data_IF_725069263517
#
_entry.id   IF_725069263517
#
_cell.length_a   1.000
_cell.length_b   1.000
_cell.length_c   1.000
_cell.angle_alpha   90.00
_cell.angle_beta   90.00
_cell.angle_gamma   90.00
#
_symmetry.space_group_name_H-M   'P 1'
#
loop_
_entity.id
_entity.type
_entity.pdbx_description
1 polymer ?
#
# COMPACT_ATOMS: atom_id res chain seq x y z
N UNK A 1 -4.21 -10.77 11.15
CA UNK A 1 -4.36 -9.70 11.39
C UNK A 1 -5.68 -9.43 10.33
N UNK A 2 -5.03 -9.89 9.16
CA UNK A 2 -6.13 -9.77 8.05
C UNK A 2 -8.06 -9.78 8.16
N UNK A 3 -7.57 -10.73 8.98
CA UNK A 3 -9.32 -11.56 9.31
C UNK A 3 -10.27 -10.64 10.43
N UNK A 4 -9.08 -9.92 11.30
CA UNK A 4 -9.51 -9.56 12.53
C UNK A 4 -10.05 -7.79 11.63
N UNK A 5 -9.13 -7.32 10.97
CA UNK A 5 -9.40 -5.88 10.35
C UNK A 5 -10.93 -6.33 9.46
N UNK A 6 -10.81 -7.77 8.49
CA UNK A 6 -12.00 -7.55 7.83
C UNK A 6 -13.53 -8.12 8.01
N UNK A 7 -13.41 -8.56 9.59
CA UNK A 7 -14.49 -8.46 10.54
C UNK A 7 -14.97 -6.88 10.80
N UNK A 8 -14.15 -6.30 11.63
CA UNK A 8 -14.32 -4.89 11.99
C UNK A 8 -14.85 -3.80 10.32
N UNK A 9 -14.46 -4.20 9.67
CA UNK A 9 -14.99 -3.68 7.97
C UNK A 9 -16.41 -3.83 7.94
N UNK A 10 -16.51 -5.60 8.17
CA UNK A 10 -18.06 -5.78 7.27
C UNK A 10 -19.23 -5.19 8.50
N UNK A 11 -18.45 -5.40 9.48
CA UNK A 11 -19.52 -4.59 10.71
C UNK A 11 -19.64 -3.32 11.35
N UNK A 12 -18.95 -2.42 10.26
CA UNK A 12 -19.33 -1.07 10.54
C UNK A 12 -20.55 -0.56 9.64
N UNK A 13 -21.06 0.55 10.17
CA UNK A 13 -21.87 1.39 9.67
C UNK A 13 -21.40 2.74 9.22
N UNK A 14 -22.02 2.86 7.91
CA UNK A 14 -21.02 3.88 6.65
C UNK A 14 -21.92 4.49 6.63
N UNK A 15 -22.97 5.26 7.35
CA UNK A 15 -23.64 6.13 7.50
C UNK A 15 -23.17 7.34 8.00
N UNK A 16 -22.04 7.92 8.49
CA UNK A 16 -21.17 8.87 9.29
C UNK A 16 -20.11 9.42 8.82
N UNK A 17 -19.67 10.43 8.81
CA UNK A 17 -18.53 11.11 8.26
C UNK A 17 -17.18 10.29 9.01
N UNK A 18 -17.78 10.01 10.47
CA UNK A 18 -16.40 8.97 11.33
C UNK A 18 -16.20 7.72 10.94
N UNK A 19 -17.66 6.98 10.91
CA UNK A 19 -17.87 5.65 10.54
C UNK A 19 -16.72 5.24 9.08
N UNK A 20 -17.00 6.20 8.00
CA UNK A 20 -16.61 5.88 6.63
C UNK A 20 -14.73 6.04 7.24
N UNK A 21 -14.51 7.75 7.80
CA UNK A 21 -12.79 7.86 7.87
C UNK A 21 -12.41 6.85 8.53
N UNK A 22 -12.84 6.15 9.42
CA UNK A 22 -12.39 4.94 10.29
C UNK A 22 -11.83 3.70 9.48
N UNK A 23 -12.85 3.65 8.67
CA UNK A 23 -12.79 2.56 7.70
C UNK A 23 -11.40 2.70 6.30
N UNK A 24 -11.59 3.65 6.42
CA UNK A 24 -10.70 3.86 5.02
C UNK A 24 -9.33 3.91 5.93
N UNK A 25 -9.18 4.39 7.45
CA UNK A 25 -7.97 4.37 8.58
C UNK A 25 -7.61 2.64 8.68
N UNK A 26 -8.47 2.17 8.56
CA UNK A 26 -8.59 0.30 9.04
C UNK A 26 -7.56 -0.11 7.50
N UNK A 27 -8.65 0.04 6.56
CA UNK A 27 -7.94 -0.16 5.04
C UNK A 27 -6.14 0.03 5.41
N UNK A 28 -6.01 1.35 5.39
CA UNK A 28 -4.68 1.89 5.42
C UNK A 28 -3.88 0.67 6.13
N UNK A 29 -4.33 1.05 7.57
CA UNK A 29 -3.38 0.71 8.67
C UNK A 29 -2.70 -0.93 8.47
N UNK A 30 -3.77 -1.74 7.62
CA UNK A 30 -3.90 -3.26 7.51
C UNK A 30 -2.87 -2.73 5.98
N UNK A 31 -2.45 -2.61 5.13
CA UNK A 31 -1.86 -2.60 3.59
C UNK A 31 -0.43 -1.65 4.51
N UNK A 32 -0.37 -0.78 5.40
CA UNK A 32 0.88 -0.69 5.97
C UNK A 32 1.77 -1.81 6.50
N UNK A 33 0.61 -1.83 7.70
CA UNK A 33 1.47 -3.25 8.75
C UNK A 33 2.16 -4.58 7.53
N UNK A 34 1.03 -5.22 6.66
CA UNK A 34 1.78 -5.69 5.96
C UNK A 34 2.41 -5.29 5.07
N UNK A 35 2.68 -4.45 4.94
CA UNK A 35 4.19 -4.06 3.54
C UNK A 35 5.47 -3.98 4.86
N UNK A 36 5.13 -3.25 5.81
CA UNK A 36 5.98 -3.29 6.78
C UNK A 36 6.66 -4.55 7.69
N UNK A 37 5.56 -5.81 7.70
CA UNK A 37 5.98 -7.34 8.03
C UNK A 37 6.99 -7.55 7.10
N UNK A 38 6.96 -7.47 5.45
CA UNK A 38 7.35 -8.27 4.68
C UNK A 38 8.78 -7.59 4.28
N UNK A 39 8.56 -6.34 4.93
CA UNK A 39 9.99 -5.67 5.04
C UNK A 39 11.04 -6.11 5.66
N UNK A 40 10.38 -6.17 7.30
CA UNK A 40 11.46 -6.81 8.13
C UNK A 40 11.62 -8.31 7.94
N UNK A 41 10.81 -8.87 7.48
CA UNK A 41 10.78 -10.71 6.84
C UNK A 41 11.95 -10.54 5.64
N UNK A 42 12.60 -10.06 4.93
CA UNK A 42 13.08 -9.49 3.99
C UNK A 42 14.54 -9.12 3.80
N UNK A 43 14.51 -8.17 5.48
CA UNK A 43 16.24 -7.90 5.66
C UNK A 43 17.14 -8.97 5.82
N UNK A 44 16.91 -10.07 6.90
CA UNK A 44 17.78 -11.15 7.17
C UNK A 44 18.41 -11.89 5.74
N UNK A 45 17.22 -12.12 5.09
CA UNK A 45 17.44 -12.77 3.69
C UNK A 45 18.85 -11.85 2.98
N UNK A 46 18.60 -10.64 2.31
CA UNK A 46 19.27 -10.04 1.60
C UNK A 46 20.13 -9.59 2.33
N UNK A 47 20.79 -9.66 3.40
CA UNK A 47 22.11 -9.27 4.63
C UNK A 47 22.41 -10.21 4.55
N UNK A 48 22.65 -11.65 4.23
CA UNK A 48 22.57 -13.30 4.09
C UNK A 48 23.39 -13.14 2.78
N UNK A 49 22.82 -12.69 1.90
CA UNK A 49 23.74 -13.04 0.98
C UNK A 49 24.19 -12.00 -0.08
N UNK A 50 24.03 -10.49 0.78
CA UNK A 50 25.20 -9.24 0.52
C UNK A 50 26.38 -9.88 0.07
N UNK A 51 27.19 -11.15 1.10
CA UNK A 51 28.58 -11.15 1.40
C UNK A 51 28.93 -11.71 0.01
N UNK A 52 28.30 -12.32 -0.50
CA UNK A 52 28.01 -13.65 -2.03
C UNK A 52 28.39 -12.06 -3.06
N UNK A 53 26.99 -11.55 -3.17
CA UNK A 53 27.21 -10.54 -4.15
C UNK A 53 28.67 -9.67 -4.43
N UNK A 54 29.00 -9.44 -3.19
CA UNK A 54 29.68 -8.35 -3.24
C UNK A 54 31.13 -9.14 -4.38
N UNK A 55 31.39 -10.07 -3.46
CA UNK A 55 32.34 -11.10 -4.06
C UNK A 55 32.11 -11.33 -5.58
N UNK A 56 30.95 -11.47 -5.86
CA UNK A 56 30.93 -11.54 -7.35
C UNK A 56 30.79 -10.06 -8.26
N UNK A 57 30.25 -9.69 -7.11
CA UNK A 57 30.71 -7.83 -8.24
C UNK A 57 32.37 -7.43 -8.42
N UNK A 58 33.09 -7.76 -7.40
CA UNK A 58 34.78 -7.61 -7.33
C UNK A 58 35.07 -8.99 -8.90
N UNK A 59 34.58 -9.90 -9.06
CA UNK A 59 35.42 -10.88 -10.20
C UNK A 59 34.41 -10.35 -11.13
N UNK A 60 33.32 -9.32 -11.25
CA UNK A 60 32.83 -9.27 -12.87
C UNK A 60 31.85 -10.14 -13.78
N UNK A 61 31.41 -10.98 -12.52
CA UNK A 61 30.71 -12.27 -13.02
C UNK A 61 29.63 -11.95 -13.75
N UNK A 62 28.93 -10.59 -13.53
CA UNK A 62 27.44 -10.51 -13.96
C UNK A 62 27.81 -8.85 -13.68
N UNK A 63 26.70 -8.05 -14.28
CA UNK A 63 25.74 -7.10 -14.05
C UNK A 63 25.00 -6.70 -13.02
N UNK A 64 25.64 -5.46 -12.25
CA UNK A 64 24.50 -5.34 -10.99
C UNK A 64 23.16 -5.25 -11.27
N UNK A 65 22.77 -4.62 -12.78
CA UNK A 65 21.60 -4.89 -13.25
C UNK A 65 20.93 -6.07 -13.22
N UNK A 66 21.00 -7.28 -13.43
CA UNK A 66 20.62 -8.34 -13.41
C UNK A 66 20.61 -9.03 -12.47
N UNK A 67 21.47 -8.91 -11.44
CA UNK A 67 21.43 -9.33 -9.99
C UNK A 67 20.28 -8.59 -9.45
N UNK A 68 19.81 -7.52 -9.71
CA UNK A 68 18.52 -6.54 -9.04
C UNK A 68 17.50 -7.14 -9.78
N UNK A 69 17.17 -7.97 -10.83
CA UNK A 69 16.22 -8.28 -11.67
C UNK A 69 15.99 -9.99 -10.80
N UNK A 70 17.39 -10.38 -10.60
CA UNK A 70 17.40 -12.08 -10.19
C UNK A 70 16.80 -11.81 -8.66
N UNK A 71 17.14 -10.64 -7.75
CA UNK A 71 16.33 -10.86 -6.42
C UNK A 71 15.01 -10.38 -6.54
N UNK A 72 14.42 -9.99 -7.31
CA UNK A 72 13.04 -9.57 -7.76
C UNK A 72 12.43 -10.97 -7.87
N UNK A 73 12.93 -12.34 -8.10
CA UNK A 73 12.67 -13.45 -8.03
C UNK A 73 12.71 -14.40 -6.93
N UNK A 74 13.18 -13.25 -6.04
CA UNK A 74 13.78 -14.29 -4.68
C UNK A 74 12.52 -14.65 -4.07
N UNK A 75 12.50 -15.95 -3.14
CA UNK A 75 11.25 -16.54 -2.57
C UNK A 75 10.88 -15.37 -1.65
N UNK A 76 11.22 -14.55 -0.69
CA UNK A 76 10.80 -13.42 -0.40
C UNK A 76 9.87 -12.54 -1.42
N UNK A 77 10.17 -12.30 -2.31
CA UNK A 77 9.40 -11.69 -3.49
C UNK A 77 8.46 -12.18 -3.63
N UNK A 78 8.31 -13.38 -4.13
CA UNK A 78 7.29 -14.30 -4.55
C UNK A 78 6.29 -14.57 -3.37
N UNK A 79 7.05 -14.70 -2.29
CA UNK A 79 5.58 -14.38 -0.80
C UNK A 79 4.92 -13.84 -0.55
N UNK A 80 5.96 -12.25 -1.26
CA UNK A 80 5.35 -10.86 -1.31
C UNK A 80 3.83 -11.17 -2.32
N UNK A 81 4.14 -11.50 -3.23
CA UNK A 81 2.89 -11.67 -4.57
C UNK A 81 1.60 -12.59 -3.66
N UNK A 82 2.01 -13.76 -3.24
CA UNK A 82 1.50 -14.93 -2.78
C UNK A 82 1.04 -14.65 -1.19
N UNK A 83 1.21 -13.49 -1.02
CA UNK A 83 0.85 -13.38 0.58
C UNK A 83 -0.53 -12.46 0.30
N UNK A 84 -1.55 -12.87 -0.71
CA UNK A 84 -2.94 -12.64 -0.38
C UNK A 84 -3.60 -12.80 0.86
N UNK A 85 -4.42 -12.10 1.68
CA UNK A 85 -5.08 -12.38 2.89
C UNK A 85 -5.95 -12.99 1.98
N UNK A 86 -6.27 -14.06 2.47
CA UNK A 86 -7.81 -14.98 2.04
C UNK A 86 -9.31 -14.41 2.40
N UNK A 87 -9.03 -13.20 3.16
CA UNK A 87 -9.56 -12.44 3.70
C UNK A 87 -9.56 -11.00 3.11
N UNK A 88 -9.78 -10.83 1.84
CA UNK A 88 -11.01 -9.48 1.45
C UNK A 88 -11.92 -9.11 2.31
N UNK A 89 -11.59 -8.30 2.68
CA UNK A 89 -12.42 -7.36 3.99
C UNK A 89 -13.91 -7.24 3.64
N UNK A 90 -14.13 -6.88 1.63
CA UNK A 90 -15.19 -7.24 1.04
C UNK A 90 -16.08 -7.81 1.01
N UNK A 91 -17.15 -7.45 1.95
CA UNK A 91 -18.52 -7.54 1.76
C UNK A 91 -19.47 -8.27 0.40
N UNK A 92 -20.12 -8.92 0.47
CA UNK A 92 -20.56 -9.45 -0.69
C UNK A 92 -20.50 -8.59 -1.78
N UNK A 93 -21.06 -7.36 -1.76
CA UNK A 93 -21.40 -5.89 -2.68
C UNK A 93 -20.53 -6.14 -3.89
N UNK A 94 -18.78 -6.24 -3.58
CA UNK A 94 -18.16 -6.20 -5.09
C UNK A 94 -18.39 -7.14 -5.79
N UNK A 95 -18.53 -7.62 -7.42
CA UNK A 95 -17.77 -8.24 -7.94
C UNK A 95 -16.56 -9.38 -7.87
N UNK A 96 -16.38 -10.40 -8.33
CA UNK A 96 -15.29 -10.88 -8.46
C UNK A 96 -13.94 -9.91 -8.87
N UNK A 97 -14.36 -9.23 -10.44
CA UNK A 97 -13.29 -8.20 -10.81
C UNK A 97 -12.65 -7.24 -9.53
N UNK A 98 -13.14 -6.46 -8.97
CA UNK A 98 -13.22 -5.95 -7.62
C UNK A 98 -12.13 -6.75 -6.69
N UNK A 99 -12.45 -7.78 -6.17
CA UNK A 99 -11.27 -8.67 -5.39
C UNK A 99 -10.21 -8.63 -6.17
N UNK A 100 -9.62 -9.03 -7.50
CA UNK A 100 -8.95 -9.40 -8.04
C UNK A 100 -8.09 -7.98 -8.22
N UNK A 101 -8.20 -7.33 -8.68
CA UNK A 101 -7.74 -5.20 -8.34
C UNK A 101 -7.13 -5.21 -7.35
N UNK A 102 -7.97 -5.32 -5.74
CA UNK A 102 -7.85 -5.41 -4.45
C UNK A 102 -6.59 -6.04 -4.73
N UNK A 103 -6.38 -7.09 -4.80
CA UNK A 103 -5.57 -8.47 -4.05
C UNK A 103 -4.27 -8.13 -5.28
N UNK A 104 -4.36 -7.52 -6.49
CA UNK A 104 -3.37 -6.92 -6.77
C UNK A 104 -2.79 -5.74 -6.58
N UNK A 105 -3.47 -4.99 -6.46
CA UNK A 105 -2.81 -3.36 -5.71
C UNK A 105 -2.23 -4.05 -4.67
N UNK A 106 -2.86 -4.66 -3.57
CA UNK A 106 -2.03 -5.21 -2.25
C UNK A 106 -0.64 -5.66 -2.61
N UNK A 107 -0.92 -6.42 -3.55
CA UNK A 107 0.54 -7.09 -3.78
C UNK A 107 1.64 -6.30 -4.53
N UNK A 108 1.39 -6.03 -5.38
CA UNK A 108 1.93 -4.71 -5.77
C UNK A 108 2.31 -3.84 -4.47
N UNK A 109 1.87 -3.53 -3.72
CA UNK A 109 2.48 -2.01 -2.85
C UNK A 109 3.37 -2.99 -1.86
N UNK A 110 2.82 -4.12 -1.79
CA UNK A 110 3.44 -4.91 -0.63
C UNK A 110 5.57 -5.49 -1.39
N UNK A 111 5.26 -5.69 -3.02
CA UNK A 111 6.65 -5.93 -3.81
C UNK A 111 7.09 -4.76 -3.99
N UNK A 112 6.72 -3.31 -3.78
CA UNK A 112 6.99 -2.02 -3.69
C UNK A 112 8.43 -2.10 -2.44
N UNK A 113 7.59 -2.60 -1.49
CA UNK A 113 8.48 -1.83 0.14
C UNK A 113 9.08 -3.09 0.04
N UNK A 114 9.41 -4.64 -0.09
CA UNK A 114 10.22 -5.54 -0.06
C UNK A 114 11.45 -5.41 -1.47
N UNK A 115 10.87 -4.93 -2.48
CA UNK A 115 12.20 -4.26 -3.19
C UNK A 115 13.32 -2.86 -2.04
N UNK A 116 12.50 -1.80 -2.18
CA UNK A 116 12.86 -1.06 -1.21
C UNK A 116 13.95 -1.70 -0.06
N UNK A 117 13.36 -2.50 1.00
CA UNK A 117 14.21 -3.19 1.92
C UNK A 117 15.03 -3.86 1.03
N UNK A 118 15.60 -4.53 -0.34
CA UNK A 118 16.82 -5.16 -0.36
C UNK A 118 17.38 -4.30 -0.93
N UNK A 119 16.61 -3.70 -1.88
CA UNK A 119 17.65 -2.24 -2.53
C UNK A 119 18.15 -1.75 -1.08
N UNK A 120 17.64 -0.99 -0.04
CA UNK A 120 18.75 -0.68 0.91
C UNK A 120 19.65 -1.95 1.73
N UNK A 121 19.69 -2.89 1.72
CA UNK A 121 20.08 -3.76 1.98
C UNK A 121 21.61 -3.82 1.85
N UNK A 122 21.49 -3.85 -0.08
CA UNK A 122 22.65 -3.67 -0.67
C UNK A 122 23.32 -1.94 -0.78
N UNK A 123 22.90 -1.08 -0.08
CA UNK A 123 23.17 0.13 -0.25
C UNK A 123 23.81 0.39 1.02
N UNK A 124 23.36 -0.26 2.26
CA UNK A 124 23.99 0.46 3.30
C UNK A 124 24.66 -0.87 3.98
N UNK A 125 25.54 -0.33 4.94
CA UNK A 125 26.55 -0.87 5.66
C UNK A 125 25.96 -2.36 6.67
N UNK A 126 25.32 -1.68 7.60
CA UNK A 126 24.89 -1.73 8.89
C UNK A 126 23.21 -2.19 8.68
N UNK A 127 22.88 -3.63 9.03
CA UNK A 127 21.12 -4.19 9.62
C UNK A 127 20.77 -3.34 10.38
N UNK A 128 21.51 -3.25 11.27
CA UNK A 128 20.59 -1.96 11.87
C UNK A 128 20.14 -0.65 11.23
N UNK A 129 21.08 -0.20 10.60
CA UNK A 129 20.99 1.03 9.89
C UNK A 129 20.11 1.20 8.87
N UNK A 130 20.02 -0.29 8.18
CA UNK A 130 18.96 -0.19 7.12
C UNK A 130 17.30 -0.56 7.36
N UNK A 131 17.36 -1.04 8.75
CA UNK A 131 16.09 -1.08 9.38
C UNK A 131 15.58 0.46 9.92
N UNK A 132 16.38 0.81 10.78
CA UNK A 132 15.49 2.88 11.07
C UNK A 132 15.47 3.97 9.39
N UNK A 133 16.55 2.95 8.74
CA UNK A 133 16.23 4.36 7.38
C UNK A 133 14.75 3.70 6.90
N UNK A 134 14.81 2.08 6.53
CA UNK A 134 13.72 2.02 5.87
C UNK A 134 12.37 2.38 6.80
N UNK A 135 12.00 2.37 8.07
CA UNK A 135 11.14 2.81 8.79
C UNK A 135 11.01 4.34 8.94
N UNK A 136 12.06 4.74 8.48
CA UNK A 136 12.10 6.33 8.78
C UNK A 136 11.58 6.75 6.67
N UNK A 137 11.87 6.32 6.26
CA UNK A 137 11.21 6.65 4.71
C UNK A 137 9.87 5.90 4.87
N UNK A 138 9.33 5.11 5.35
CA UNK A 138 8.31 4.65 5.17
C UNK A 138 7.30 5.71 6.04
N UNK A 139 7.65 6.42 7.43
CA UNK A 139 7.25 7.09 8.20
C UNK A 139 7.12 8.22 6.93
N UNK A 140 8.08 8.98 6.44
CA UNK A 140 7.69 10.14 5.43
C UNK A 140 6.70 9.85 4.38
N UNK A 141 6.69 8.84 3.98
CA UNK A 141 5.66 8.77 3.09
C UNK A 141 3.98 8.19 3.84
N UNK A 142 3.94 8.27 4.65
CA UNK A 142 2.87 8.12 5.44
C UNK A 142 2.18 9.37 6.11
N UNK A 143 3.62 9.76 6.35
CA UNK A 143 3.17 11.91 6.32
C UNK A 143 2.56 12.39 5.19
N UNK A 144 2.85 12.29 4.16
CA UNK A 144 2.17 12.61 2.90
C UNK A 144 0.72 11.32 2.69
N UNK A 145 0.35 10.65 2.73
CA UNK A 145 -0.40 9.45 2.78
C UNK A 145 -1.94 10.06 3.26
N UNK A 146 -2.19 11.16 2.90
CA UNK A 146 -3.75 12.20 3.24
C UNK A 146 -4.61 12.58 4.40
N UNK A 147 -3.50 11.51 5.33
CA UNK A 147 -4.05 11.57 6.93
C UNK A 147 -4.21 13.00 7.18
N UNK A 148 -3.05 13.03 8.09
CA UNK A 148 -1.81 14.50 8.27
C UNK A 148 -0.40 14.43 7.88
N UNK A 149 -0.93 16.04 7.06
CA UNK A 149 -1.72 17.07 6.96
C UNK A 149 -2.68 16.98 5.83
N UNK A 150 -3.80 17.77 5.95
CA UNK A 150 -5.09 17.86 4.57
C UNK A 150 -4.16 18.09 3.65
N UNK A 151 -4.72 17.72 2.19
CA UNK A 151 -3.97 18.01 0.93
C UNK A 151 -3.95 18.95 0.75
N UNK A 152 -5.06 20.38 0.94
CA UNK A 152 -5.04 21.52 1.02
C UNK A 152 -4.10 22.70 2.06
N UNK A 153 -3.23 22.12 3.02
CA UNK A 153 -2.31 23.01 4.18
C UNK A 153 -0.80 22.34 3.40
N UNK A 154 -0.77 21.69 2.63
CA UNK A 154 0.69 21.05 1.80
C UNK A 154 1.02 22.20 0.94
N UNK A 155 2.30 22.86 1.24
CA UNK A 155 2.82 23.83 0.51
C UNK A 155 3.27 23.54 -1.10
N UNK A 156 2.90 24.18 -2.06
CA UNK A 156 3.37 23.92 -3.64
C UNK A 156 4.68 22.69 -4.02
N UNK A 157 5.79 23.60 -3.37
CA UNK A 157 7.11 22.80 -3.47
C UNK A 157 7.12 21.43 -2.74
N UNK A 158 6.22 21.18 -1.60
CA UNK A 158 6.53 19.46 -1.63
C UNK A 158 4.76 18.86 -2.27
N UNK A 159 4.30 19.56 -2.58
CA UNK A 159 3.07 18.91 -3.75
C UNK A 159 3.69 17.45 -4.21
N UNK A 160 4.50 17.97 -5.08
CA UNK A 160 5.94 16.67 -5.72
C UNK A 160 5.61 15.49 -4.93
N UNK A 161 6.15 15.22 -3.77
CA UNK A 161 6.15 14.22 -2.55
C UNK A 161 5.40 13.97 -2.33
N UNK A 162 3.86 14.47 -2.28
CA UNK A 162 2.96 13.77 -1.79
C UNK A 162 2.03 13.50 -3.05
N UNK A 163 2.55 13.66 -4.46
CA UNK A 163 1.55 12.63 -5.59
C UNK A 163 2.61 11.35 -6.06
N UNK A 164 3.83 11.74 -5.76
CA UNK A 164 5.13 10.34 -5.88
C UNK A 164 4.61 9.46 -4.87
N UNK A 165 4.15 9.22 -3.84
CA UNK A 165 3.96 8.48 -2.96
C UNK A 165 3.31 7.27 -3.06
N UNK A 166 3.84 6.23 -2.91
CA UNK A 166 2.83 5.01 -3.69
C UNK A 166 1.96 4.38 -2.91
N UNK A 167 2.34 5.05 -1.56
CA UNK A 167 1.17 4.34 -0.49
C UNK A 167 -0.19 5.03 -0.64
N UNK A 168 -0.12 6.09 -1.15
CA UNK A 168 -1.09 7.25 -1.39
C UNK A 168 -2.04 6.78 -2.72
N UNK A 169 -1.18 6.61 -3.57
CA UNK A 169 -1.99 5.58 -4.89
C UNK A 169 -2.51 4.32 -4.80
N UNK A 170 -1.87 3.51 -3.90
CA UNK A 170 -2.22 2.12 -3.61
C UNK A 170 -3.35 2.59 -2.39
N UNK A 171 -3.90 3.56 -1.59
CA UNK A 171 -5.33 3.92 -0.88
C UNK A 171 -5.88 4.38 -1.79
N UNK A 172 -5.60 5.49 -2.58
CA UNK A 172 -7.22 5.88 -3.30
C UNK A 172 -7.40 4.87 -4.21
N UNK A 173 -6.90 3.41 -4.56
CA UNK A 173 -7.54 2.66 -5.41
C UNK A 173 -8.28 1.44 -4.51
N UNK A 174 -7.92 1.60 -3.10
CA UNK A 174 -8.53 0.31 -2.32
C UNK A 174 -9.65 1.28 -1.81
N UNK A 175 -9.48 2.01 -1.56
CA UNK A 175 -11.16 2.62 -1.05
C UNK A 175 -11.72 2.78 -2.26
N UNK A 176 -11.88 3.25 -3.30
CA UNK A 176 -12.44 3.37 -4.93
C UNK A 176 -13.28 2.00 -5.05
N UNK A 177 -11.99 0.75 -4.71
CA UNK A 177 -13.18 -0.31 -4.86
C UNK A 177 -13.74 -1.35 -4.21
N UNK A 178 -13.66 -0.38 -2.49
CA UNK A 178 -14.27 -1.12 -1.56
C UNK A 178 -15.68 -0.21 -1.41
N UNK A 179 -15.82 1.13 -1.40
CA UNK A 179 -16.69 2.32 -1.44
C UNK A 179 -17.06 2.54 -2.56
N UNK A 180 -16.85 2.71 -4.40
CA UNK A 180 -17.40 3.10 -5.40
C UNK A 180 -17.57 2.14 -6.19
N UNK A 181 -18.79 1.17 -5.58
CA UNK A 181 -19.85 0.23 -5.94
C UNK A 181 -20.92 1.18 -5.81
N UNK A 182 -21.92 2.36 -6.35
CA UNK A 182 -22.67 2.86 -6.47
C UNK A 182 -23.50 2.15 -7.15
N UNK A 183 -25.00 2.38 -6.75
CA UNK A 183 -25.53 1.59 -7.65
C UNK A 183 -26.24 2.46 -8.78
N UNK A 184 -26.55 3.59 -8.45
CA UNK A 184 -26.66 5.39 -8.89
C UNK A 184 -25.86 6.18 -8.99
N UNK A 185 -24.98 6.82 -10.08
CA UNK A 185 -24.59 7.58 -10.12
C UNK A 185 -25.31 9.33 -9.65
N UNK A 186 -24.50 10.01 -8.55
CA UNK A 186 -25.05 11.26 -8.75
C UNK A 186 -25.39 11.73 -10.35
N UNK A 187 -27.10 12.61 -9.80
CA UNK A 187 -27.11 13.34 -11.33
C UNK A 187 -27.01 14.96 -10.97
N UNK A 188 -26.19 15.67 -11.44
CA UNK A 188 -26.14 17.30 -11.21
C UNK A 188 -27.10 18.02 -12.17
N UNK A 189 -27.98 18.05 -11.03
CA UNK A 189 -29.51 19.01 -11.97
C UNK A 189 -29.03 20.68 -11.86
N UNK A 190 -28.82 21.22 -12.86
CA UNK A 190 -28.67 22.63 -13.27
C UNK A 190 -29.43 23.05 -12.87
N UNK A 191 -30.94 23.35 -12.37
CA UNK A 191 -31.88 24.07 -11.82
C UNK A 191 -31.53 24.25 -10.55
N UNK A 192 -31.10 23.19 -10.08
CA UNK A 192 -31.52 23.30 -8.59
C UNK A 192 -29.68 23.61 -7.95
N UNK A 193 -29.14 23.46 -8.87
CA UNK A 193 -27.23 23.83 -8.59
C UNK A 193 -27.00 23.12 -7.18
N UNK A 194 -27.81 21.51 -7.44
CA UNK A 194 -27.73 20.74 -6.49
C UNK A 194 -27.67 19.15 -7.37
N UNK A 195 -27.23 17.89 -6.34
CA UNK A 195 -26.91 16.53 -6.72
C UNK A 195 -28.34 16.29 -6.80
N UNK A 196 -28.89 15.36 -7.31
CA UNK A 196 -29.85 14.86 -7.46
C UNK A 196 -29.58 13.47 -6.81
N UNK A 197 -30.37 12.70 -6.53
CA UNK A 197 -30.23 11.26 -6.01
C UNK A 197 -28.72 10.74 -5.50
N UNK A 198 -28.36 11.46 -4.44
CA UNK A 198 -27.58 11.61 -3.44
C UNK A 198 -28.23 10.52 -2.26
N UNK A 199 -27.53 9.53 -2.41
CA UNK A 199 -28.40 8.29 -1.17
C UNK A 199 -27.74 8.72 0.27
N UNK A 200 -28.24 8.23 1.45
CA UNK A 200 -27.62 8.15 2.72
C UNK A 200 -26.49 8.06 2.91
N UNK A 201 -26.06 6.95 2.05
CA UNK A 201 -24.67 6.11 2.07
C UNK A 201 -23.24 7.23 1.77
N UNK A 202 -22.38 7.97 2.90
CA UNK A 202 -21.62 8.89 2.46
C UNK A 202 -20.47 8.67 1.70
N UNK A 203 -20.41 6.91 1.08
CA UNK A 203 -19.49 6.58 -0.01
C UNK A 203 -19.66 6.98 -1.55
N UNK A 204 -21.01 6.86 -1.81
CA UNK A 204 -21.64 7.51 -2.87
C UNK A 204 -22.25 9.02 -2.11
#
# INVERSE_FOLDING_TARGET
>A
MAIIFGFVVVNADYTTYQGLHSAISIIFMTALYQGYATYVACLPSSLGERVVYCRECDAQTYNTLWYFFGITRSPTSLAAISSSPLSSPLSSASGPPARLFYRLNISLSVLIQTLLGQLLAYLLSSGEVVAVVGVLISIMFLLFAKFNPPAAAIPDRYLYIFDVTPQRCSLSILVSLVFGNCPEDPVYDERLRDYTNERSELAC
#
